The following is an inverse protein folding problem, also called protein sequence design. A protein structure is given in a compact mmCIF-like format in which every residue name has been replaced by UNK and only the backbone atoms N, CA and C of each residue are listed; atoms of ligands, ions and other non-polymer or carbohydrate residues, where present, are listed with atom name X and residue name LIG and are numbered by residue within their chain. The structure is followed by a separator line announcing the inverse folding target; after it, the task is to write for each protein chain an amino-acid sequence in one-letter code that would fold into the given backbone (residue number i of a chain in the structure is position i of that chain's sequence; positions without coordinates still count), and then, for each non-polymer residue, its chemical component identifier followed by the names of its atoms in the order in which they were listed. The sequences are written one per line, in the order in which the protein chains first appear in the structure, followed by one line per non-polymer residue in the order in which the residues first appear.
data_IF_331651067343
#
_entry.id   IF_331651067343
#
_cell.length_a   1.000
_cell.length_b   1.000
_cell.length_c   1.000
_cell.angle_alpha   90.00
_cell.angle_beta   90.00
_cell.angle_gamma   90.00
#
_symmetry.space_group_name_H-M   'P 1'
#
loop_
_entity.id
_entity.type
_entity.pdbx_description
1 polymer ?
#
# COMPACT_ATOMS: atom_id res chain seq x y z
N UNK A 1 -37.82 -19.10 69.82
CA UNK A 1 -38.28 -17.66 68.93
C UNK A 1 -37.41 -17.37 68.06
N UNK A 2 -36.71 -18.36 66.78
CA UNK A 2 -36.06 -18.40 66.10
C UNK A 2 -36.05 -17.48 64.67
N UNK A 3 -35.18 -16.12 64.87
CA UNK A 3 -35.46 -14.93 63.73
C UNK A 3 -34.39 -15.89 62.79
N UNK A 4 -34.55 -16.43 61.55
CA UNK A 4 -33.83 -16.41 60.40
C UNK A 4 -33.56 -15.27 59.72
N UNK A 5 -32.02 -15.13 60.16
CA UNK A 5 -31.48 -14.50 58.91
C UNK A 5 -31.03 -14.89 57.29
N UNK A 6 -31.79 -14.05 56.51
CA UNK A 6 -31.48 -15.03 55.11
C UNK A 6 -30.66 -13.20 54.75
N UNK A 7 -29.47 -14.50 54.52
CA UNK A 7 -28.26 -13.92 53.71
C UNK A 7 -28.50 -13.65 52.03
N UNK A 8 -28.58 -12.93 51.55
CA UNK A 8 -29.00 -12.57 50.10
C UNK A 8 -27.48 -12.11 49.57
N UNK A 9 -27.09 -13.32 49.27
CA UNK A 9 -25.62 -12.86 47.30
C UNK A 9 -26.03 -12.25 46.61
N UNK A 10 -25.98 -11.02 46.83
CA UNK A 10 -25.98 -10.09 45.37
C UNK A 10 -24.53 -10.48 43.77
N UNK A 11 -25.25 -11.24 43.09
CA UNK A 11 -24.11 -11.74 42.50
C UNK A 11 -24.19 -10.34 41.12
N UNK A 12 -23.00 -9.92 41.63
CA UNK A 12 -22.59 -8.34 40.59
C UNK A 12 -21.87 -9.25 39.45
N UNK A 13 -22.91 -8.87 37.77
CA UNK A 13 -22.19 -9.13 36.68
C UNK A 13 -21.18 -8.20 36.44
N UNK A 14 -20.01 -8.30 36.12
CA UNK A 14 -19.03 -7.54 35.84
C UNK A 14 -19.14 -7.78 33.89
N UNK A 15 -19.92 -6.56 33.62
CA UNK A 15 -19.80 -6.68 32.00
C UNK A 15 -18.49 -5.94 31.74
N UNK A 16 -17.82 -6.75 31.12
CA UNK A 16 -16.53 -6.48 30.55
C UNK A 16 -16.81 -5.99 29.25
N UNK A 17 -16.05 -4.40 29.34
CA UNK A 17 -16.70 -4.00 27.74
C UNK A 17 -16.05 -4.53 26.87
N UNK A 18 -16.17 -5.29 25.58
CA UNK A 18 -15.68 -6.05 24.36
C UNK A 18 -15.34 -4.78 23.72
N UNK A 19 -13.90 -4.19 23.62
CA UNK A 19 -13.43 -3.15 22.96
C UNK A 19 -13.29 -4.02 21.37
N UNK A 20 -14.48 -3.19 20.51
CA UNK A 20 -14.05 -3.43 19.46
C UNK A 20 -13.06 -2.97 18.51
N UNK A 21 -12.05 -4.21 18.02
CA UNK A 21 -11.38 -4.02 17.13
C UNK A 21 -11.94 -3.52 15.87
N UNK A 22 -11.02 -2.55 15.99
CA UNK A 22 -11.10 -1.85 14.86
C UNK A 22 -10.90 -2.26 13.36
N UNK A 23 -11.64 -2.41 12.52
CA UNK A 23 -11.36 -3.29 11.14
C UNK A 23 -10.48 -2.73 10.68
N UNK A 24 -10.23 -3.92 9.46
CA UNK A 24 -9.14 -3.26 8.45
C UNK A 24 -9.10 -2.17 7.36
N UNK A 25 -10.79 -1.70 7.23
CA UNK A 25 -10.49 -0.47 6.66
C UNK A 25 -10.72 0.55 7.56
N UNK A 26 -10.98 0.35 8.45
CA UNK A 26 -10.84 1.49 9.83
C UNK A 26 -9.34 1.86 9.94
N UNK A 27 -8.28 0.90 9.66
CA UNK A 27 -7.16 0.63 10.02
C UNK A 27 -6.42 1.40 9.22
N UNK A 28 -7.47 1.26 7.30
CA UNK A 28 -6.49 1.74 6.16
C UNK A 28 -6.86 3.00 6.59
N UNK A 29 -8.32 3.86 7.00
CA UNK A 29 -8.00 5.36 7.03
C UNK A 29 -7.85 5.88 7.73
N UNK A 30 -7.34 5.49 8.81
CA UNK A 30 -6.50 5.96 10.14
C UNK A 30 -4.57 6.14 9.40
N UNK A 31 -4.65 5.14 8.67
CA UNK A 31 -3.33 4.95 8.48
C UNK A 31 -2.89 6.66 7.37
N UNK A 32 -3.88 6.46 6.33
CA UNK A 32 -3.94 7.66 5.41
C UNK A 32 -4.10 8.79 5.87
N UNK A 33 -4.92 8.68 6.72
CA UNK A 33 -5.07 10.32 7.88
C UNK A 33 -3.74 11.05 8.85
N UNK A 34 -3.06 9.26 9.53
CA UNK A 34 -1.99 10.28 10.34
C UNK A 34 -0.68 9.91 9.62
N UNK A 35 -0.16 9.19 8.40
CA UNK A 35 0.65 9.20 7.57
C UNK A 35 0.99 10.39 6.61
N UNK A 36 1.42 11.30 6.76
CA UNK A 36 2.10 12.47 5.59
C UNK A 36 3.46 11.91 5.01
N UNK A 37 4.19 11.35 5.69
CA UNK A 37 5.35 10.69 4.89
C UNK A 37 5.51 9.21 5.19
N UNK A 38 6.06 8.50 4.41
CA UNK A 38 6.60 7.11 4.52
C UNK A 38 7.89 6.84 4.35
N UNK A 39 8.84 6.14 4.60
CA UNK A 39 9.53 5.21 4.06
C UNK A 39 9.86 3.81 4.57
N UNK A 40 10.47 2.79 3.63
CA UNK A 40 10.48 1.58 4.00
C UNK A 40 11.00 0.81 2.90
N UNK A 41 11.91 -0.79 3.16
CA UNK A 41 12.04 -1.68 2.44
C UNK A 41 10.89 -2.08 1.93
N UNK A 42 11.12 -3.05 0.64
CA UNK A 42 10.35 -4.20 -0.01
C UNK A 42 10.76 -5.36 -0.52
N UNK A 43 10.22 -6.35 -0.34
CA UNK A 43 10.01 -7.51 -1.13
C UNK A 43 9.24 -7.59 -2.20
N UNK A 44 9.12 -8.26 -3.39
CA UNK A 44 8.22 -7.95 -4.64
C UNK A 44 8.45 -9.34 -5.17
N UNK A 45 7.11 -9.80 -5.11
CA UNK A 45 7.01 -11.74 -5.84
C UNK A 45 6.30 -11.28 -7.11
N UNK A 46 6.75 -11.59 -8.42
CA UNK A 46 5.07 -11.13 -9.14
C UNK A 46 5.10 -13.13 -9.98
N UNK A 47 3.99 -13.36 -9.35
CA UNK A 47 3.31 -14.45 -10.65
C UNK A 47 2.39 -14.32 -11.24
N UNK A 48 2.85 -15.08 -12.43
CA UNK A 48 2.03 -14.93 -13.93
C UNK A 48 1.29 -16.05 -13.86
N UNK A 49 -0.06 -16.10 -14.55
CA UNK A 49 -0.42 -16.90 -15.05
C UNK A 49 0.21 -18.48 -15.69
N UNK A 50 0.24 -19.41 -15.64
CA UNK A 50 0.75 -19.94 -17.30
C UNK A 50 2.08 -20.75 -16.97
N UNK A 51 2.55 -20.39 -15.43
CA UNK A 51 3.78 -21.85 -15.48
C UNK A 51 4.72 -21.31 -14.74
N UNK A 52 5.43 -20.09 -15.47
CA UNK A 52 6.42 -19.30 -15.58
C UNK A 52 7.08 -19.24 -14.19
N UNK A 53 8.20 -19.30 -13.66
CA UNK A 53 8.91 -19.07 -12.37
C UNK A 53 8.29 -17.31 -12.11
N UNK A 54 8.05 -17.60 -10.79
CA UNK A 54 7.74 -16.22 -10.06
C UNK A 54 8.99 -15.36 -9.84
N UNK A 55 8.87 -14.23 -10.28
CA UNK A 55 10.13 -13.25 -10.62
C UNK A 55 9.79 -12.29 -9.42
N UNK A 56 11.11 -12.34 -8.58
CA UNK A 56 11.58 -11.73 -7.07
C UNK A 56 12.29 -10.20 -7.79
N UNK A 57 11.73 -9.32 -6.75
CA UNK A 57 12.07 -7.92 -6.58
C UNK A 57 12.60 -7.50 -5.24
N UNK A 58 13.49 -6.78 -5.44
CA UNK A 58 13.63 -5.93 -3.70
C UNK A 58 14.19 -4.30 -3.94
N UNK A 59 14.13 -3.34 -3.11
CA UNK A 59 13.82 -2.09 -2.80
C UNK A 59 13.50 -1.33 -1.88
N UNK A 60 13.75 -0.16 -1.75
CA UNK A 60 12.95 0.78 -1.08
C UNK A 60 12.11 1.62 -2.00
N UNK A 61 11.14 2.55 -0.97
CA UNK A 61 9.67 3.01 -1.00
C UNK A 61 10.23 4.07 -0.46
N UNK A 62 9.39 5.90 -1.04
CA UNK A 62 9.48 6.71 -0.25
C UNK A 62 8.46 7.28 -0.95
N UNK A 63 7.28 8.23 0.30
CA UNK A 63 6.33 8.87 0.15
C UNK A 63 6.03 10.02 0.08
N UNK A 64 5.50 11.31 -0.15
CA UNK A 64 5.45 12.01 0.49
C UNK A 64 3.76 12.76 -0.16
N UNK A 65 2.95 12.55 0.57
CA UNK A 65 1.33 12.86 0.53
C UNK A 65 1.26 14.29 0.26
N UNK A 66 0.76 14.67 -0.94
CA UNK A 66 -0.05 13.90 -1.96
C UNK A 66 0.89 13.87 -3.14
N UNK A 67 0.75 12.73 -4.00
CA UNK A 67 1.28 12.49 -4.81
C UNK A 67 2.82 12.21 -5.62
N UNK A 68 3.45 12.59 -4.28
CA UNK A 68 4.90 11.96 -4.35
C UNK A 68 5.49 10.83 -4.00
N UNK A 69 6.17 10.17 -4.63
CA UNK A 69 6.50 8.85 -4.58
C UNK A 69 8.06 8.67 -5.33
N UNK A 70 8.82 8.08 -4.50
CA UNK A 70 9.97 7.15 -5.21
C UNK A 70 10.16 5.42 -4.82
N UNK A 71 10.06 5.02 -5.70
CA UNK A 71 9.96 3.37 -6.04
C UNK A 71 11.19 3.17 -6.69
N UNK A 72 12.11 2.40 -5.07
CA UNK A 72 13.55 2.06 -5.97
C UNK A 72 13.55 0.59 -6.40
N UNK A 73 13.51 0.33 -6.89
CA UNK A 73 13.73 -1.22 -7.27
C UNK A 73 15.53 -2.08 -7.58
N UNK A 74 15.71 -2.45 -6.65
CA UNK A 74 17.63 -2.27 -6.58
C UNK A 74 17.94 -3.88 -7.29
N UNK A 75 16.96 -4.60 -7.26
CA UNK A 75 17.51 -6.31 -7.25
C UNK A 75 16.07 -6.82 -8.26
N UNK A 76 16.15 -7.68 -8.83
CA UNK A 76 16.95 -8.46 -9.61
C UNK A 76 17.90 -7.27 -10.62
N UNK A 77 16.98 -6.52 -11.67
CA UNK A 77 17.31 -5.75 -12.75
C UNK A 77 16.76 -4.06 -11.80
N UNK A 78 17.47 -3.05 -11.73
CA UNK A 78 17.50 -2.02 -11.38
C UNK A 78 16.69 -1.25 -12.10
N UNK A 79 15.54 -0.43 -11.50
CA UNK A 79 14.52 0.26 -11.96
C UNK A 79 14.11 1.19 -11.06
N UNK A 80 13.99 2.36 -11.74
CA UNK A 80 13.63 3.73 -10.57
C UNK A 80 12.20 4.44 -11.43
N UNK A 81 10.68 4.46 -10.46
CA UNK A 81 9.80 5.19 -10.61
C UNK A 81 9.82 6.29 -9.55
N UNK A 82 9.80 7.59 -9.88
CA UNK A 82 9.51 8.83 -9.41
C UNK A 82 8.59 9.51 -9.88
N UNK A 83 7.88 9.98 -8.89
CA UNK A 83 6.60 10.41 -9.07
C UNK A 83 6.89 11.76 -7.90
N UNK A 84 6.83 13.18 -8.91
CA UNK A 84 7.05 14.42 -8.37
C UNK A 84 5.87 15.36 -7.95
N UNK A 85 4.20 14.68 -8.07
CA UNK A 85 2.90 14.94 -8.23
C UNK A 85 2.47 15.55 -9.15
N UNK A 86 3.15 15.98 -10.02
CA UNK A 86 2.20 16.32 -11.80
C UNK A 86 2.66 15.24 -12.16
N UNK A 87 3.81 14.78 -12.80
CA UNK A 87 4.20 13.29 -13.54
C UNK A 87 5.26 11.97 -12.72
N UNK A 88 5.18 11.09 -13.44
CA UNK A 88 5.50 9.86 -13.13
C UNK A 88 6.61 9.61 -14.19
N UNK A 89 7.81 9.18 -13.62
CA UNK A 89 9.37 9.22 -14.29
C UNK A 89 9.38 7.63 -13.91
N UNK A 90 9.18 6.84 -15.22
CA UNK A 90 9.75 5.38 -15.42
C UNK A 90 11.38 5.47 -15.76
N UNK A 91 12.28 4.68 -14.77
CA UNK A 91 13.65 4.80 -15.61
C UNK A 91 14.37 3.50 -15.50
N UNK A 92 14.55 3.22 -16.45
CA UNK A 92 15.01 1.75 -16.88
C UNK A 92 16.42 1.65 -17.11
N UNK A 93 17.27 1.96 -16.02
CA UNK A 93 19.11 1.67 -16.31
C UNK A 93 19.73 0.65 -17.52
N UNK A 94 18.75 -0.45 -17.42
CA UNK A 94 19.08 -1.69 -18.35
C UNK A 94 19.53 -1.22 -19.80
N UNK A 95 18.25 -0.52 -20.05
CA UNK A 95 17.62 -0.20 -21.19
C UNK A 95 18.05 1.50 -22.23
N UNK A 96 18.39 2.08 -20.83
CA UNK A 96 18.69 3.32 -21.05
C UNK A 96 17.41 4.30 -21.26
N UNK A 97 16.61 4.06 -21.01
CA UNK A 97 15.14 4.84 -21.23
C UNK A 97 14.10 5.16 -19.86
N UNK A 98 13.82 6.31 -20.06
CA UNK A 98 13.06 7.28 -19.32
C UNK A 98 11.61 6.98 -19.74
N UNK A 99 10.81 6.59 -19.16
CA UNK A 99 9.13 6.87 -19.73
C UNK A 99 8.42 7.79 -18.95
N UNK A 100 7.95 9.01 -19.36
CA UNK A 100 7.13 9.71 -18.53
C UNK A 100 5.88 10.05 -18.91
N UNK A 101 5.03 10.21 -17.39
CA UNK A 101 2.97 9.68 -18.00
C UNK A 101 2.71 10.72 -16.75
N UNK A 102 1.43 11.47 -17.18
CA UNK A 102 0.90 12.21 -16.39
C UNK A 102 0.25 11.94 -15.27
N UNK A 103 0.27 12.31 -13.86
CA UNK A 103 0.23 11.50 -12.37
C UNK A 103 -1.61 11.23 -12.75
N UNK A 104 -1.97 11.70 -13.47
CA UNK A 104 -3.72 11.22 -13.35
C UNK A 104 -4.08 10.07 -14.47
N UNK A 105 -3.17 10.09 -15.53
CA UNK A 105 -2.82 8.64 -15.87
C UNK A 105 -2.41 7.59 -15.55
N UNK A 106 -1.40 8.06 -14.53
CA UNK A 106 -0.47 6.54 -14.25
C UNK A 106 -0.70 6.28 -12.77
N UNK A 107 -1.74 6.78 -12.37
CA UNK A 107 -2.28 6.07 -11.33
C UNK A 107 -2.77 4.84 -11.09
N UNK A 108 -3.53 4.63 -12.36
CA UNK A 108 -4.23 2.94 -12.57
C UNK A 108 -3.48 2.01 -12.40
N UNK A 109 -1.81 1.81 -12.86
CA UNK A 109 -0.84 1.12 -12.48
C UNK A 109 0.27 0.76 -11.44
N UNK A 110 0.41 1.62 -10.49
CA UNK A 110 1.13 1.50 -9.64
C UNK A 110 0.92 0.94 -8.17
N UNK A 111 1.13 -0.13 -7.59
CA UNK A 111 1.07 -0.03 -6.16
C UNK A 111 1.24 0.95 -5.36
N UNK A 112 2.74 1.78 -5.65
CA UNK A 112 2.62 3.35 -4.94
C UNK A 112 2.26 4.06 -4.77
N UNK A 113 1.50 4.34 -6.25
CA UNK A 113 0.38 5.37 -6.74
C UNK A 113 -1.20 5.45 -5.72
N UNK A 114 -1.29 4.18 -5.67
CA UNK A 114 -2.44 3.81 -4.51
C UNK A 114 -1.82 4.46 -3.06
N UNK A 115 -0.86 4.46 -2.84
CA UNK A 115 -0.25 4.75 -1.51
C UNK A 115 0.16 6.13 -1.50
N UNK A 116 0.48 6.55 -2.51
CA UNK A 116 0.82 7.92 -2.45
C UNK A 116 0.15 9.39 -2.84
N UNK A 117 -1.64 8.60 -3.12
CA UNK A 117 -2.49 9.14 -3.93
C UNK A 117 -3.49 10.16 -2.65
N UNK A 118 -4.51 10.92 -3.21
CA UNK A 118 -5.17 11.59 -2.01
C UNK A 118 -5.56 10.56 -0.63
N UNK A 119 -6.16 11.07 0.17
CA UNK A 119 -6.84 9.88 1.75
C UNK A 119 -8.22 9.30 0.89
N UNK A 120 -8.57 9.88 -0.16
CA UNK A 120 -10.05 9.79 -0.61
C UNK A 120 -10.16 8.33 -1.51
N UNK A 121 -9.80 7.02 -0.85
CA UNK A 121 -9.58 5.99 -1.86
C UNK A 121 -10.94 5.69 -2.48
N UNK A 122 -11.95 5.81 -1.32
CA UNK A 122 -13.43 5.45 -1.80
C UNK A 122 -13.90 6.43 -3.04
N UNK A 123 -13.31 7.59 -3.48
CA UNK A 123 -13.45 7.62 -4.80
C UNK A 123 -13.57 6.93 -5.96
N UNK A 124 -12.50 6.04 -6.21
CA UNK A 124 -11.70 5.28 -7.20
C UNK A 124 -12.15 3.69 -6.79
N UNK A 125 -12.00 3.34 -5.66
CA UNK A 125 -12.12 2.47 -4.96
C UNK A 125 -13.79 1.91 -4.23
N UNK A 126 -14.01 0.79 -4.04
CA UNK A 126 -15.11 0.09 -3.32
C UNK A 126 -14.45 -0.80 -2.46
N UNK A 127 -14.14 -0.18 -1.01
CA UNK A 127 -13.36 -0.57 0.31
C UNK A 127 -14.35 -1.86 1.14
N UNK A 128 -13.67 -2.99 1.39
CA UNK A 128 -14.65 -4.01 2.35
C UNK A 128 -12.83 -4.98 2.99
N UNK A 129 -14.12 -5.14 4.48
CA UNK A 129 -13.06 -6.32 5.21
C UNK A 129 -13.18 -7.76 4.28
N UNK A 130 -11.53 -8.14 4.34
CA UNK A 130 -10.96 -9.21 3.62
C UNK A 130 -10.56 -9.97 4.39
N UNK A 131 -11.03 -9.83 5.84
CA UNK A 131 -10.78 -10.62 7.38
C UNK A 131 -9.22 -10.86 7.29
N UNK A 132 -8.68 -12.00 8.21
CA UNK A 132 -7.50 -12.45 8.51
C UNK A 132 -6.80 -13.20 7.85
N UNK A 133 -5.71 -13.31 7.44
CA UNK A 133 -4.74 -14.13 7.28
C UNK A 133 -3.38 -13.92 7.51
N UNK A 134 -2.23 -14.81 7.68
CA UNK A 134 -1.17 -14.67 8.28
C UNK A 134 -0.98 -13.25 9.11
N UNK A 135 -1.78 -13.51 9.89
CA UNK A 135 -1.47 -12.61 10.71
C UNK A 135 -1.69 -11.27 10.91
N UNK A 136 -2.50 -11.01 9.06
CA UNK A 136 -2.51 -9.67 8.68
C UNK A 136 -4.12 -9.70 8.77
N UNK A 137 -4.12 -8.33 9.22
CA UNK A 137 -5.95 -7.83 8.75
C UNK A 137 -5.85 -7.13 7.17
N UNK A 138 -6.45 -7.50 6.36
CA UNK A 138 -6.87 -7.25 4.77
C UNK A 138 -8.24 -6.34 4.74
N UNK A 139 -7.78 -5.32 3.79
CA UNK A 139 -9.08 -4.39 3.20
C UNK A 139 -8.64 -5.37 1.86
N UNK A 140 -10.13 -5.79 1.04
CA UNK A 140 -10.49 -5.64 -0.20
C UNK A 140 -10.54 -4.07 -0.70
N UNK A 141 -9.67 -3.66 -1.92
CA UNK A 141 -10.26 -2.99 -2.92
C UNK A 141 -10.20 -2.74 -4.29
N UNK A 142 -11.51 -2.80 -4.45
CA UNK A 142 -12.06 -3.17 -5.84
C UNK A 142 -11.71 -1.62 -6.58
N UNK A 143 -11.48 -1.17 -8.20
CA UNK A 143 -11.44 -0.57 -8.56
C UNK A 143 -12.87 -0.28 -9.09
N UNK A 144 -13.55 1.12 -9.23
CA UNK A 144 -15.10 1.27 -9.84
C UNK A 144 -14.83 1.69 -11.51
N UNK A 145 -13.27 1.70 -11.80
CA UNK A 145 -13.51 2.14 -13.34
C UNK A 145 -12.70 0.64 -13.70
N UNK A 146 -13.00 -0.02 -15.23
CA UNK A 146 -12.00 -1.12 -15.78
C UNK A 146 -10.72 -0.38 -15.96
N UNK A 147 -10.56 0.83 -16.33
CA UNK A 147 -9.01 1.57 -16.68
C UNK A 147 -8.18 1.14 -15.69
N UNK A 148 -7.98 0.91 -14.63
CA UNK A 148 -7.29 0.72 -13.33
C UNK A 148 -6.35 -0.09 -13.46
N UNK A 149 -5.88 -0.52 -14.05
CA UNK A 149 -5.39 -1.96 -14.98
C UNK A 149 -4.95 -2.74 -14.16
N UNK A 150 -5.86 -3.05 -12.49
CA UNK A 150 -5.96 -3.75 -11.45
C UNK A 150 -7.59 -4.40 -11.97
N UNK A 151 -7.58 -5.38 -11.16
CA UNK A 151 -9.18 -5.66 -10.90
C UNK A 151 -9.22 -5.93 -9.56
N UNK A 152 -8.30 -6.07 -8.60
CA UNK A 152 -8.10 -5.76 -6.86
C UNK A 152 -6.84 -5.67 -6.42
N UNK A 153 -6.69 -4.44 -5.51
CA UNK A 153 -5.78 -4.94 -4.52
C UNK A 153 -5.98 -4.99 -2.93
N UNK A 154 -5.65 -5.63 -2.46
CA UNK A 154 -5.78 -5.78 -0.95
C UNK A 154 -4.36 -5.19 -0.37
N UNK A 155 -4.76 -4.88 0.86
CA UNK A 155 -3.80 -4.19 1.86
C UNK A 155 -4.17 -4.78 3.30
N UNK A 156 -3.02 -5.36 3.65
CA UNK A 156 -2.49 -6.01 4.99
C UNK A 156 -2.09 -5.10 6.11
N UNK A 157 -2.69 -5.09 7.31
CA UNK A 157 -2.02 -4.34 8.39
C UNK A 157 -1.53 -5.21 9.81
N UNK A 158 -0.57 -5.69 10.22
CA UNK A 158 -0.34 -5.70 11.54
C UNK A 158 -0.39 -4.65 12.91
N UNK A 159 -1.59 -4.74 13.44
CA UNK A 159 -1.47 -3.19 14.45
C UNK A 159 -2.07 -2.40 13.22
N UNK A 160 -1.70 -1.06 13.59
CA UNK A 160 -1.25 0.01 12.77
C UNK A 160 -0.52 0.27 11.53
N UNK A 161 0.51 -0.70 11.21
CA UNK A 161 1.42 -0.96 10.38
C UNK A 161 1.09 -1.40 9.34
N UNK A 162 1.31 -0.86 8.11
CA UNK A 162 1.35 -1.31 6.62
C UNK A 162 2.23 -2.40 6.69
N UNK A 163 1.93 -3.65 5.88
CA UNK A 163 3.02 -4.67 6.03
C UNK A 163 2.77 -5.36 5.11
N UNK A 164 1.57 -5.52 3.70
CA UNK A 164 1.44 -6.25 2.55
C UNK A 164 0.82 -5.60 1.74
N UNK A 165 1.22 -5.44 0.09
CA UNK A 165 -0.16 -5.39 -0.36
C UNK A 165 -0.18 -6.58 -1.31
N UNK A 166 -1.58 -7.04 -2.12
CA UNK A 166 -1.42 -7.78 -3.16
C UNK A 166 -2.03 -7.00 -4.32
N UNK A 167 -1.48 -7.20 -5.24
CA UNK A 167 -2.21 -6.58 -6.54
C UNK A 167 -2.35 -7.85 -7.76
N UNK A 168 -3.69 -7.78 -8.32
CA UNK A 168 -4.19 -8.79 -9.21
C UNK A 168 -4.60 -7.81 -10.32
N UNK A 169 -3.84 -7.99 -11.69
CA UNK A 169 -4.23 -7.63 -12.58
C UNK A 169 -5.41 -7.85 -13.47
N UNK A 170 -5.35 -7.28 -14.66
CA UNK A 170 -6.60 -7.95 -15.54
C UNK A 170 -5.68 -9.06 -16.57
N UNK A 171 -4.71 -9.33 -16.62
CA UNK A 171 -4.04 -10.35 -17.24
C UNK A 171 -3.95 -11.53 -16.16
N UNK A 172 -4.42 -11.68 -15.08
CA UNK A 172 -4.50 -12.38 -13.83
C UNK A 172 -2.90 -12.52 -13.15
N UNK A 173 -2.06 -11.84 -13.27
CA UNK A 173 -0.46 -11.65 -12.42
C UNK A 173 -1.20 -11.56 -11.48
N UNK A 174 -0.37 -11.70 -10.07
CA UNK A 174 -0.26 -11.42 -8.88
C UNK A 174 0.62 -10.95 -8.66
N UNK A 175 0.88 -9.64 -7.53
CA UNK A 175 2.24 -9.09 -7.36
C UNK A 175 1.77 -8.99 -6.16
N UNK A 176 2.90 -9.83 -5.48
CA UNK A 176 3.04 -9.65 -3.64
C UNK A 176 3.78 -8.63 -3.15
N UNK A 177 3.44 -7.47 -2.53
CA UNK A 177 4.54 -6.49 -2.07
C UNK A 177 4.42 -6.63 -0.32
N UNK A 178 6.13 -6.99 0.40
CA UNK A 178 5.79 -6.91 1.79
C UNK A 178 6.69 -5.60 2.10
N UNK A 179 6.27 -5.13 2.93
CA UNK A 179 7.01 -3.81 3.56
C UNK A 179 8.05 -4.36 4.96
N UNK A 180 9.24 -3.94 4.82
CA UNK A 180 10.22 -3.88 5.81
C UNK A 180 10.42 -2.79 6.49
N UNK A 181 11.68 -2.67 7.66
CA UNK A 181 11.54 -1.13 7.88
C UNK A 181 10.74 -0.34 7.83
N UNK A 182 9.69 -0.26 8.25
CA UNK A 182 8.78 0.94 7.67
C UNK A 182 8.79 2.15 9.00
N UNK A 183 8.59 3.31 8.04
CA UNK A 183 9.15 4.58 8.97
C UNK A 183 8.15 5.32 8.91
N UNK A 184 6.91 6.13 9.67
CA UNK A 184 5.52 6.85 9.16
C UNK A 184 6.53 8.29 9.78
N UNK A 185 5.87 8.95 9.23
CA UNK A 185 6.51 10.63 9.11
C UNK A 185 7.67 10.82 8.96
N UNK A 186 8.65 10.07 8.37
CA UNK A 186 10.26 11.07 8.56
C UNK A 186 10.46 11.64 7.57
N UNK A 187 11.19 12.57 8.03
CA UNK A 187 11.64 14.04 7.40
C UNK A 187 12.48 13.63 6.22
N UNK A 188 11.49 13.84 4.86
CA UNK A 188 12.10 13.51 3.53
C UNK A 188 12.81 14.64 2.82
N UNK A 189 13.78 14.83 2.03
CA UNK A 189 14.14 16.02 1.21
C UNK A 189 13.46 16.08 0.38
N UNK A 190 12.82 17.35 0.07
CA UNK A 190 12.19 17.57 -1.54
C UNK A 190 13.07 16.71 -2.94
N UNK A 191 14.43 16.79 -2.66
CA UNK A 191 14.87 16.34 -3.77
C UNK A 191 14.64 14.96 -3.81
N UNK A 192 14.73 14.19 -2.69
CA UNK A 192 14.35 12.31 -3.16
C UNK A 192 13.23 12.26 -4.28
N UNK A 193 12.35 13.06 -4.31
CA UNK A 193 10.64 13.38 -5.70
C UNK A 193 11.14 14.16 -6.82
N UNK A 194 12.19 14.27 -6.73
CA UNK A 194 12.86 14.70 -8.33
C UNK A 194 13.39 14.25 -8.92
N UNK A 195 13.73 13.96 -10.57
CA UNK A 195 14.01 13.34 -11.34
C UNK A 195 14.36 14.32 -12.57
N UNK A 196 15.97 13.81 -12.40
CA UNK A 196 16.83 14.30 -13.66
C UNK A 196 17.16 13.68 -14.93
N UNK A 197 16.63 13.13 -16.06
CA UNK A 197 16.89 12.01 -16.81
C UNK A 197 18.79 11.93 -17.35
N UNK A 198 19.33 10.77 -16.67
CA UNK A 198 20.82 11.08 -17.45
C UNK A 198 21.24 11.26 -18.93
N UNK A 199 21.85 11.91 -19.16
CA UNK A 199 22.70 12.57 -20.34
C UNK A 199 22.91 11.17 -21.38
N UNK A 200 22.19 10.84 -22.64
CA UNK A 200 21.98 10.06 -23.58
C UNK A 200 20.87 9.33 -23.33
N UNK A 201 20.22 9.30 -22.24
CA UNK A 201 18.82 7.98 -22.30
C UNK A 201 17.72 8.33 -23.20
N UNK A 202 17.28 7.44 -23.71
CA UNK A 202 16.14 7.95 -24.45
C UNK A 202 14.62 8.52 -23.51
N UNK A 203 13.95 9.38 -24.16
CA UNK A 203 12.98 9.99 -22.92
C UNK A 203 11.70 9.59 -23.79
N UNK A 204 10.43 8.59 -23.36
CA UNK A 204 8.97 8.64 -24.42
C UNK A 204 8.31 9.27 -23.47
N UNK A 205 7.75 9.50 -24.18
CA UNK A 205 5.93 9.84 -23.69
C UNK A 205 5.76 11.03 -23.49
N UNK A 206 4.73 11.10 -22.96
CA UNK A 206 3.74 12.86 -23.48
C UNK A 206 4.07 13.66 -22.01
#
# INVERSE_FOLDING_TARGET
MNRMLKTGIALLFAVTPLLAQAGAVDRLHQFLASTKTLKAEFSQLVITKGGRKPQESSGSVAIARPGKLRWDIRKPYPQLVVGDGEKVWIYDSELQQVTVRQVGKAIGGSPAALLSGSNDLERNFTLSEAGEREGLLWVDALPKSGDSGFERVRIGFAGADLRAMELQDSFGQTTLIRFSALERNPVLPPASFRFVPPAGVDVVGE
#
